data_IF_942582893910
#
_entry.id   IF_942582893910
#
_cell.length_a   1.000
_cell.length_b   1.000
_cell.length_c   1.000
_cell.angle_alpha   90.00
_cell.angle_beta   90.00
_cell.angle_gamma   90.00
#
_symmetry.space_group_name_H-M   'P 1'
#
loop_
_entity.id
_entity.type
_entity.pdbx_description
1 polymer ?
#
# COMPACT_ATOMS: atom_id res chain seq x y z
N UNK A 1 45.16 -31.65 26.82
CA UNK A 1 45.59 -32.49 25.45
C UNK A 1 44.26 -33.37 24.97
N UNK A 2 43.21 -32.35 25.22
CA UNK A 2 41.57 -33.28 25.10
C UNK A 2 41.18 -33.09 23.81
N UNK A 3 41.68 -32.11 23.16
CA UNK A 3 40.75 -31.68 21.87
C UNK A 3 40.52 -32.77 20.58
N UNK A 4 41.89 -33.33 20.53
CA UNK A 4 42.36 -34.38 19.65
C UNK A 4 41.36 -35.93 19.99
N UNK A 5 40.91 -36.18 20.88
CA UNK A 5 40.42 -37.57 21.66
C UNK A 5 38.92 -36.91 21.58
N UNK A 6 38.23 -36.11 21.44
CA UNK A 6 36.95 -35.78 21.12
C UNK A 6 37.08 -35.64 19.78
N UNK A 7 37.98 -34.80 18.30
CA UNK A 7 36.96 -34.82 17.28
C UNK A 7 37.50 -36.55 16.70
N UNK A 8 38.20 -37.48 17.24
CA UNK A 8 38.04 -38.81 16.96
C UNK A 8 36.97 -39.24 17.16
N UNK A 9 36.56 -39.28 18.37
CA UNK A 9 34.83 -40.08 18.67
C UNK A 9 33.64 -39.58 18.09
N UNK A 10 33.74 -37.93 16.94
CA UNK A 10 32.78 -37.27 16.71
C UNK A 10 33.25 -38.28 15.08
N UNK A 11 33.88 -38.30 14.45
CA UNK A 11 34.73 -38.99 13.19
C UNK A 11 34.21 -40.61 13.11
N UNK A 12 34.51 -41.10 14.37
CA UNK A 12 33.87 -42.36 14.24
C UNK A 12 32.28 -43.15 14.65
N UNK A 13 31.72 -41.90 15.22
CA UNK A 13 30.17 -41.95 14.75
C UNK A 13 29.43 -41.69 13.12
N UNK A 14 30.42 -40.97 12.72
CA UNK A 14 30.20 -40.79 11.09
C UNK A 14 30.09 -42.14 10.20
N UNK A 15 30.77 -43.31 10.78
CA UNK A 15 31.19 -44.27 9.87
C UNK A 15 30.35 -45.64 9.97
N UNK A 16 29.09 -45.57 11.02
CA UNK A 16 28.28 -46.60 10.87
C UNK A 16 26.76 -46.17 10.32
N UNK A 17 26.40 -45.88 9.46
CA UNK A 17 25.40 -45.57 8.90
C UNK A 17 25.44 -45.40 7.03
N UNK A 18 26.18 -46.26 6.38
CA UNK A 18 26.23 -46.76 4.82
C UNK A 18 25.77 -48.37 4.83
N UNK A 19 24.80 -48.18 4.76
CA UNK A 19 23.95 -49.99 4.30
C UNK A 19 22.91 -49.23 3.32
N UNK A 20 22.85 -49.89 1.86
CA UNK A 20 22.42 -49.96 0.79
C UNK A 20 20.79 -50.08 1.16
N UNK A 21 19.62 -49.28 0.38
CA UNK A 21 19.08 -49.78 0.55
C UNK A 21 18.26 -48.76 -0.52
N UNK A 22 18.26 -48.23 -1.89
CA UNK A 22 18.08 -47.77 -2.94
C UNK A 22 16.27 -48.56 -2.63
N UNK A 23 15.27 -47.70 -2.05
CA UNK A 23 14.04 -48.35 -1.82
C UNK A 23 13.11 -47.33 -1.88
N UNK A 24 12.91 -47.10 -3.28
CA UNK A 24 11.80 -46.39 -3.95
C UNK A 24 10.66 -46.25 -2.61
N UNK A 25 11.04 -45.41 -1.69
CA UNK A 25 9.42 -45.06 -1.07
C UNK A 25 8.35 -44.41 -1.74
N UNK A 26 7.87 -45.75 -2.18
CA UNK A 26 6.20 -44.94 -2.48
C UNK A 26 5.40 -45.02 -1.45
N UNK A 27 5.53 -43.92 -0.89
CA UNK A 27 4.71 -43.10 0.35
C UNK A 27 3.32 -42.46 -0.52
N UNK A 28 2.59 -43.82 -1.16
CA UNK A 28 1.54 -44.40 -0.80
C UNK A 28 0.97 -44.15 0.17
N UNK A 29 1.15 -43.00 1.57
CA UNK A 29 0.69 -42.92 2.48
C UNK A 29 -1.07 -42.72 1.55
N UNK A 30 -2.09 -43.63 2.21
CA UNK A 30 -3.23 -43.94 2.22
C UNK A 30 -3.97 -42.55 2.28
N UNK A 31 -4.00 -41.77 1.60
CA UNK A 31 -4.69 -40.25 2.09
C UNK A 31 -5.97 -40.99 1.54
N UNK A 32 -6.76 -41.00 3.48
CA UNK A 32 -8.05 -40.80 3.07
C UNK A 32 -8.08 -39.64 2.04
N UNK A 33 -9.02 -40.54 1.45
CA UNK A 33 -9.76 -39.58 0.02
C UNK A 33 -11.21 -38.78 1.06
N UNK A 34 -10.79 -37.39 1.60
CA UNK A 34 -11.66 -36.59 2.05
C UNK A 34 -12.17 -35.85 1.11
N UNK A 35 -13.30 -35.79 0.61
CA UNK A 35 -14.29 -35.67 -1.06
C UNK A 35 -14.08 -34.05 -0.25
N UNK A 36 -14.38 -33.74 0.89
CA UNK A 36 -14.07 -32.28 1.41
C UNK A 36 -12.83 -31.24 1.45
N UNK A 37 -11.43 -31.97 1.04
CA UNK A 37 -10.54 -31.40 1.35
C UNK A 37 -9.94 -31.36 0.01
N UNK A 38 -9.58 -29.50 -0.18
CA UNK A 38 -9.03 -28.95 -1.53
C UNK A 38 -9.63 -27.81 -1.83
N UNK A 39 -9.53 -27.23 -3.02
CA UNK A 39 -10.07 -25.87 -3.46
C UNK A 39 -11.31 -26.42 -4.40
N UNK A 40 -12.12 -25.39 -4.71
CA UNK A 40 -13.55 -25.28 -5.00
C UNK A 40 -13.96 -26.51 -6.33
N UNK A 41 -12.56 -26.11 -7.26
CA UNK A 41 -13.18 -26.80 -8.75
C UNK A 41 -12.24 -28.62 -8.51
N UNK A 42 -11.09 -28.55 -7.22
CA UNK A 42 -11.14 -30.03 -6.95
C UNK A 42 -12.56 -30.61 -6.28
N UNK A 43 -12.84 -30.17 -5.84
CA UNK A 43 -14.20 -30.80 -4.95
C UNK A 43 -15.41 -31.16 -5.89
N UNK A 44 -15.47 -29.71 -6.80
CA UNK A 44 -16.58 -29.94 -7.30
C UNK A 44 -16.22 -30.82 -8.88
N UNK A 45 -15.32 -31.40 -9.23
CA UNK A 45 -14.62 -32.14 -10.62
C UNK A 45 -15.21 -33.69 -9.84
N UNK A 46 -14.85 -33.94 -8.26
CA UNK A 46 -14.95 -35.13 -7.85
C UNK A 46 -16.30 -35.53 -7.63
N UNK A 47 -17.15 -34.86 -7.23
CA UNK A 47 -18.81 -34.85 -7.05
C UNK A 47 -19.62 -34.66 -8.54
N UNK A 48 -18.87 -34.39 -9.51
CA UNK A 48 -19.61 -34.49 -11.25
C UNK A 48 -18.80 -35.46 -11.43
N UNK A 49 -17.46 -36.29 -11.48
CA UNK A 49 -17.23 -37.53 -11.81
C UNK A 49 -17.89 -38.83 -10.79
N UNK A 50 -18.17 -38.34 -9.89
CA UNK A 50 -18.91 -39.47 -9.06
C UNK A 50 -19.95 -39.63 -9.14
N UNK A 51 -20.72 -38.87 -10.35
CA UNK A 51 -22.41 -38.34 -10.70
C UNK A 51 -23.21 -38.48 -9.05
N UNK A 52 -22.44 -37.78 -8.01
CA UNK A 52 -23.37 -37.31 -7.23
C UNK A 52 -23.92 -36.04 -7.35
N UNK A 53 -23.63 -35.71 -8.67
CA UNK A 53 -24.26 -33.73 -8.44
C UNK A 53 -24.30 -33.79 -10.34
N UNK A 54 -25.10 -32.95 -10.87
CA UNK A 54 -24.79 -32.85 -12.51
C UNK A 54 -23.51 -31.92 -12.40
N UNK A 55 -22.88 -31.42 -13.74
CA UNK A 55 -22.37 -30.84 -13.99
C UNK A 55 -23.14 -29.27 -13.99
N UNK A 56 -22.57 -28.72 -13.14
CA UNK A 56 -22.50 -26.76 -13.24
C UNK A 56 -22.14 -25.93 -14.13
N UNK A 57 -23.13 -25.22 -14.59
CA UNK A 57 -22.59 -24.37 -15.68
C UNK A 57 -21.20 -23.73 -15.95
N UNK A 58 -20.88 -23.08 -14.78
CA UNK A 58 -19.94 -22.71 -14.62
C UNK A 58 -18.46 -23.28 -14.24
N UNK A 59 -18.49 -24.74 -14.34
CA UNK A 59 -17.56 -25.54 -14.23
C UNK A 59 -16.72 -25.64 -15.72
N UNK A 60 -17.16 -25.55 -16.71
CA UNK A 60 -16.46 -25.42 -17.87
C UNK A 60 -15.66 -24.14 -18.13
N UNK A 61 -16.06 -22.94 -17.75
CA UNK A 61 -15.19 -21.78 -17.80
C UNK A 61 -14.35 -21.69 -16.73
N UNK A 62 -14.41 -22.03 -15.89
CA UNK A 62 -13.52 -22.02 -14.77
C UNK A 62 -12.89 -23.44 -14.55
N UNK A 63 -12.82 -24.51 -15.48
CA UNK A 63 -11.20 -25.17 -15.68
C UNK A 63 -10.42 -24.79 -16.89
N UNK A 64 -11.31 -23.91 -17.90
CA UNK A 64 -10.67 -23.18 -18.95
C UNK A 64 -10.06 -21.58 -18.66
N UNK A 65 -10.20 -21.37 -17.08
CA UNK A 65 -9.38 -20.13 -16.72
C UNK A 65 -9.63 -20.15 -14.89
N UNK A 66 -8.78 -21.50 -14.92
CA UNK A 66 -9.04 -21.02 -13.11
C UNK A 66 -7.82 -19.96 -12.57
N UNK A 67 -8.42 -19.65 -10.93
CA UNK A 67 -8.27 -18.55 -10.84
C UNK A 67 -6.86 -18.46 -10.43
N UNK A 68 -5.66 -17.51 -10.53
CA UNK A 68 -4.53 -17.20 -10.09
C UNK A 68 -4.08 -17.60 -8.85
N UNK A 69 -3.20 -18.49 -8.81
CA UNK A 69 -3.04 -18.62 -7.52
C UNK A 69 -1.39 -17.97 -7.31
N UNK A 70 -1.55 -17.11 -6.10
CA UNK A 70 -0.67 -17.14 -5.68
C UNK A 70 0.12 -17.86 -4.39
N UNK A 71 1.46 -17.76 -4.81
CA UNK A 71 2.43 -18.25 -3.72
C UNK A 71 1.59 -18.08 -2.47
N UNK A 72 1.86 -19.20 -0.88
CA UNK A 72 1.18 -18.36 0.42
C UNK A 72 2.36 -18.28 0.66
N UNK A 73 2.33 -17.17 0.76
CA UNK A 73 3.76 -16.29 1.71
C UNK A 73 2.95 -16.52 3.46
N UNK A 74 3.95 -17.49 4.52
CA UNK A 74 3.41 -17.67 5.60
C UNK A 74 4.12 -16.71 6.33
N UNK A 75 4.55 -15.77 5.50
CA UNK A 75 5.78 -14.35 6.41
C UNK A 75 4.82 -13.36 6.97
N UNK A 76 5.14 -12.32 7.70
CA UNK A 76 4.60 -11.04 8.37
C UNK A 76 4.72 -10.61 6.92
N UNK A 77 3.93 -9.89 6.57
CA UNK A 77 3.81 -8.70 5.50
C UNK A 77 4.86 -7.64 5.91
N UNK A 78 5.71 -6.98 5.04
CA UNK A 78 6.46 -6.14 5.19
C UNK A 78 5.51 -4.77 5.04
N UNK A 79 5.74 -4.08 6.08
CA UNK A 79 5.49 -2.69 6.33
C UNK A 79 6.08 -1.60 4.74
N UNK A 80 5.42 -1.22 3.53
CA UNK A 80 6.11 -0.46 2.79
C UNK A 80 6.26 1.00 3.66
N UNK A 81 7.63 1.31 3.12
CA UNK A 81 7.88 3.06 3.54
C UNK A 81 8.86 3.27 2.37
N UNK A 82 8.62 4.82 2.12
CA UNK A 82 8.99 5.54 1.19
C UNK A 82 9.83 6.39 1.70
N UNK A 83 10.73 6.79 0.68
CA UNK A 83 12.33 7.73 1.09
C UNK A 83 12.01 9.12 1.47
N UNK A 84 10.48 9.86 1.25
CA UNK A 84 9.20 10.76 1.18
C UNK A 84 9.12 10.97 2.77
N UNK A 85 8.79 9.31 3.15
CA UNK A 85 8.45 9.37 4.56
C UNK A 85 9.09 9.93 5.99
N UNK A 86 9.96 10.52 6.24
CA UNK A 86 10.50 10.83 6.70
C UNK A 86 10.73 12.60 6.93
N UNK A 87 10.66 13.10 5.87
CA UNK A 87 10.71 14.29 5.65
C UNK A 87 9.14 14.74 5.68
N UNK A 88 7.77 13.49 5.72
CA UNK A 88 6.45 14.21 5.64
C UNK A 88 6.16 14.38 7.18
N UNK A 89 6.84 13.05 7.98
CA UNK A 89 6.86 13.07 9.40
C UNK A 89 7.48 14.26 10.22
N UNK A 90 8.57 15.14 9.30
CA UNK A 90 9.50 16.37 10.13
C UNK A 90 8.36 17.48 9.61
N UNK A 91 8.06 17.74 8.55
CA UNK A 91 6.78 18.72 8.33
C UNK A 91 5.94 18.53 9.17
N UNK A 92 5.03 17.46 9.53
CA UNK A 92 3.87 17.67 10.49
C UNK A 92 4.27 17.93 11.79
N UNK A 93 5.54 17.95 12.15
CA UNK A 93 5.95 18.38 13.48
C UNK A 93 6.07 19.51 13.25
N UNK A 94 6.72 20.22 12.43
CA UNK A 94 6.75 21.42 12.29
C UNK A 94 5.36 22.34 12.00
N UNK A 95 4.73 21.61 11.35
CA UNK A 95 3.20 22.70 10.97
C UNK A 95 2.00 21.58 10.85
N UNK A 96 1.51 21.54 12.52
CA UNK A 96 0.55 20.78 13.02
C UNK A 96 -1.11 21.27 12.30
N UNK A 97 -0.97 22.12 12.35
CA UNK A 97 -2.05 22.65 11.24
C UNK A 97 -2.61 22.23 10.22
N UNK A 98 -1.40 21.48 9.72
CA UNK A 98 -1.43 21.48 8.33
C UNK A 98 -2.29 20.17 7.81
N UNK A 99 -2.31 19.20 9.00
CA UNK A 99 -2.63 18.22 8.99
C UNK A 99 -4.21 17.90 8.94
N UNK A 100 -5.12 19.36 9.30
CA UNK A 100 -6.39 19.44 9.27
C UNK A 100 -6.89 20.31 8.10
N UNK A 101 -6.31 21.46 7.66
CA UNK A 101 -6.42 22.65 7.00
C UNK A 101 -6.57 21.73 5.74
N UNK A 102 -5.41 21.16 5.02
CA UNK A 102 -5.49 20.71 3.85
C UNK A 102 -5.79 19.66 3.38
N UNK A 103 -7.21 19.64 3.10
CA UNK A 103 -8.03 18.50 2.65
C UNK A 103 -7.28 17.42 1.12
N UNK A 104 -7.05 16.63 1.81
CA UNK A 104 -6.99 15.18 0.56
C UNK A 104 -7.90 14.75 -0.22
N UNK A 105 -8.04 15.33 -1.49
CA UNK A 105 -8.47 15.12 -2.73
C UNK A 105 -8.24 13.50 -3.06
N UNK A 106 -8.86 12.71 -2.74
CA UNK A 106 -8.25 11.19 -3.00
C UNK A 106 -7.98 10.96 -4.86
N UNK A 107 -8.92 11.78 -5.32
CA UNK A 107 -9.52 12.06 -6.83
C UNK A 107 -8.62 12.66 -7.47
N UNK A 108 -7.85 14.10 -6.97
CA UNK A 108 -7.29 15.17 -7.32
C UNK A 108 -5.73 14.57 -7.57
N UNK A 109 -4.72 15.48 -8.69
CA UNK A 109 -3.89 15.20 -9.01
C UNK A 109 -3.25 16.21 -8.64
N UNK A 110 -4.08 16.77 -7.18
CA UNK A 110 -2.70 18.03 -6.66
C UNK A 110 -2.24 17.59 -5.07
N UNK A 111 -1.09 17.23 -5.83
CA UNK A 111 -0.66 16.58 -4.60
C UNK A 111 -0.62 17.39 -2.87
N UNK A 112 -0.39 16.18 -2.02
CA UNK A 112 -0.86 17.00 -0.90
C UNK A 112 0.50 17.73 -0.13
N UNK A 113 0.40 19.22 0.48
CA UNK A 113 1.55 19.74 0.55
C UNK A 113 2.63 19.23 1.45
N UNK A 114 2.34 18.48 2.14
CA UNK A 114 3.36 17.47 2.81
C UNK A 114 4.31 16.81 2.11
N UNK A 115 3.69 16.27 0.80
CA UNK A 115 4.37 15.46 0.06
C UNK A 115 5.52 16.23 -1.18
N UNK A 116 4.66 17.49 -1.00
CA UNK A 116 5.23 18.50 -2.12
C UNK A 116 6.85 18.50 -1.41
N UNK A 117 6.54 19.14 -0.60
CA UNK A 117 7.53 19.55 0.43
C UNK A 117 8.48 18.53 0.69
N UNK A 118 8.20 17.70 0.83
CA UNK A 118 8.78 16.16 0.65
C UNK A 118 9.92 15.95 -0.38
N UNK A 119 9.32 15.92 -1.32
CA UNK A 119 9.63 15.66 -2.96
C UNK A 119 10.92 16.70 -3.29
N UNK A 120 10.38 18.42 -2.74
CA UNK A 120 11.28 19.44 -2.73
C UNK A 120 12.62 19.09 -2.12
N UNK A 121 12.64 18.21 -0.91
CA UNK A 121 13.86 18.15 -0.33
C UNK A 121 14.71 16.84 -0.83
N UNK A 122 13.98 16.09 -1.37
CA UNK A 122 14.52 15.02 -1.92
C UNK A 122 15.40 15.64 -3.22
N UNK A 123 14.96 16.56 -3.89
CA UNK A 123 15.53 17.07 -5.40
C UNK A 123 16.87 17.77 -5.17
N UNK A 124 16.53 18.71 -3.91
CA UNK A 124 17.90 19.69 -3.52
C UNK A 124 18.71 18.93 -3.12
N UNK A 125 18.35 17.07 -2.09
CA UNK A 125 19.50 16.41 -1.68
C UNK A 125 20.60 15.51 -3.06
N UNK A 126 19.38 15.46 -4.32
CA UNK A 126 19.69 14.98 -5.61
C UNK A 126 21.18 15.92 -6.06
N UNK A 127 20.84 17.36 -5.64
CA UNK A 127 21.72 18.25 -6.30
C UNK A 127 23.10 18.42 -5.08
N UNK A 128 23.08 17.63 -4.44
CA UNK A 128 24.19 17.73 -3.17
C UNK A 128 24.33 18.55 -1.99
N UNK A 129 23.14 19.78 -2.12
CA UNK A 129 22.71 20.47 -1.03
C UNK A 129 22.14 19.67 0.60
N UNK A 130 22.85 20.25 1.56
CA UNK A 130 23.10 19.59 2.75
C UNK A 130 21.25 19.95 3.45
N UNK A 131 20.67 18.71 3.98
CA UNK A 131 19.56 18.57 4.07
C UNK A 131 18.92 19.35 5.31
N UNK A 132 19.82 20.16 5.81
CA UNK A 132 19.24 21.20 6.71
C UNK A 132 18.92 22.00 6.19
N UNK A 133 19.68 23.02 4.81
CA UNK A 133 19.11 23.68 3.70
C UNK A 133 17.98 23.29 2.76
N UNK A 134 17.97 22.21 2.59
CA UNK A 134 17.01 21.80 1.49
C UNK A 134 15.82 22.00 2.38
N UNK A 135 15.82 21.82 3.50
CA UNK A 135 14.99 21.47 4.53
C UNK A 135 14.03 23.28 4.54
N UNK A 136 14.73 24.35 4.59
CA UNK A 136 14.67 25.63 4.99
C UNK A 136 13.95 26.35 3.49
N UNK A 137 14.81 26.03 2.19
CA UNK A 137 14.35 26.40 0.93
C UNK A 137 12.59 25.50 0.50
N UNK A 138 13.02 24.71 1.00
CA UNK A 138 11.35 23.71 0.76
C UNK A 138 10.22 24.56 1.89
N UNK A 139 10.69 25.09 3.15
CA UNK A 139 9.81 25.62 4.37
C UNK A 139 9.38 26.68 3.95
N UNK A 140 10.27 27.70 2.85
CA UNK A 140 9.87 29.15 2.56
C UNK A 140 9.12 29.01 1.35
N UNK A 141 9.44 28.02 0.13
CA UNK A 141 8.22 27.54 -0.59
C UNK A 141 6.78 27.81 -0.05
N UNK A 142 6.61 26.63 0.96
CA UNK A 142 5.29 26.15 1.30
C UNK A 142 4.67 27.19 2.10
N UNK A 143 5.44 28.53 3.12
CA UNK A 143 5.22 29.81 3.39
C UNK A 143 4.81 30.58 2.15
N UNK A 144 5.41 30.60 1.01
CA UNK A 144 5.06 31.49 -0.20
C UNK A 144 3.59 31.05 -0.75
N UNK A 145 3.74 30.09 -0.69
CA UNK A 145 2.44 29.26 -1.14
C UNK A 145 1.57 29.63 -0.25
N UNK A 146 1.43 29.10 0.75
CA UNK A 146 0.18 29.40 1.87
C UNK A 146 -0.28 30.91 2.17
N UNK A 147 0.76 31.69 1.83
CA UNK A 147 0.60 33.44 1.99
C UNK A 147 -0.45 33.87 0.73
N UNK A 148 0.29 33.42 -0.31
CA UNK A 148 -0.59 33.06 -1.67
C UNK A 148 -2.03 33.21 -2.03
N UNK A 149 -2.20 31.78 -1.47
CA UNK A 149 -3.56 30.99 -1.37
C UNK A 149 -4.37 31.81 0.03
N UNK A 150 -4.08 32.37 0.89
CA UNK A 150 -4.63 33.60 1.68
C UNK A 150 -4.98 35.09 1.30
N UNK A 151 -3.89 35.28 0.81
CA UNK A 151 -4.10 36.70 -0.31
C UNK A 151 -5.72 36.47 -1.29
N UNK A 152 -5.33 35.50 -2.09
CA UNK A 152 -6.48 34.99 -3.33
C UNK A 152 -7.48 34.79 -2.80
N UNK A 153 -7.67 34.41 -1.30
CA UNK A 153 -8.97 33.54 -0.85
C UNK A 153 -9.99 35.22 -0.14
N UNK A 154 -8.62 35.88 0.01
CA UNK A 154 -9.14 37.39 0.61
C UNK A 154 -9.59 38.12 -0.33
N UNK A 155 -9.03 38.14 -1.74
CA UNK A 155 -9.62 39.16 -2.57
C UNK A 155 -10.98 38.02 -3.40
N UNK A 156 -11.01 36.97 -3.32
CA UNK A 156 -12.55 36.11 -3.76
C UNK A 156 -13.71 36.29 -2.68
N UNK A 157 -13.44 36.24 -1.45
CA UNK A 157 -14.32 36.89 -0.75
C UNK A 157 -14.80 38.20 -0.24
N UNK A 158 -13.74 39.57 -0.66
CA UNK A 158 -14.25 40.62 -1.22
C UNK A 158 -15.21 40.56 -2.63
N UNK A 159 -14.52 40.63 -3.12
CA UNK A 159 -15.38 40.28 -4.87
C UNK A 159 -16.70 39.57 -4.84
N UNK A 160 -17.40 38.14 -4.14
CA UNK A 160 -18.02 37.28 -3.53
C UNK A 160 -18.93 38.44 -2.63
N UNK A 161 -18.68 39.28 -1.73
CA UNK A 161 -19.64 40.50 -0.77
C UNK A 161 -19.91 41.47 -1.65
N UNK A 162 -19.19 41.88 -2.55
CA UNK A 162 -19.66 42.89 -3.74
C UNK A 162 -20.60 42.41 -4.65
N UNK A 163 -20.40 41.35 -5.33
CA UNK A 163 -21.27 40.87 -6.23
C UNK A 163 -22.74 40.30 -5.32
N UNK A 164 -22.54 39.62 -4.17
CA UNK A 164 -24.19 39.60 -3.56
C UNK A 164 -24.62 41.31 -2.78
N UNK A 165 -23.80 42.24 -3.25
CA UNK A 165 -24.89 43.40 -2.79
C UNK A 165 -25.33 44.05 -4.14
N UNK A 166 -24.23 43.51 -5.36
CA UNK A 166 -24.83 44.32 -6.48
C UNK A 166 -25.96 43.77 -6.87
N UNK A 167 -26.63 42.36 -6.74
CA UNK A 167 -27.37 41.48 -6.47
C UNK A 167 -28.62 41.63 -6.06
N UNK A 168 -28.61 42.24 -4.51
CA UNK A 168 -29.85 42.41 -4.11
C UNK A 168 -29.97 43.94 -4.29
N UNK A 169 -29.32 44.30 -5.14
CA UNK A 169 -29.90 46.13 -5.27
C UNK A 169 -30.61 45.43 -6.75
N UNK A 170 -30.50 44.85 -7.74
CA UNK A 170 -31.06 44.57 -8.97
C UNK A 170 -32.23 43.52 -8.42
N UNK A 171 -32.48 42.92 -7.42
CA UNK A 171 -34.00 42.14 -7.23
C UNK A 171 -34.74 43.01 -6.59
N UNK A 172 -34.68 43.89 -6.11
CA UNK A 172 -35.79 45.31 -5.71
C UNK A 172 -35.53 46.71 -6.03
N UNK A 173 -36.04 46.51 -7.63
CA UNK A 173 -36.48 47.82 -8.37
C UNK A 173 -37.90 48.16 -8.39
N UNK A 174 -38.49 46.77 -8.34
CA UNK A 174 -40.44 46.72 -8.77
C UNK A 174 -40.99 47.26 -7.50
N UNK A 175 -40.95 46.63 -6.37
CA UNK A 175 -41.35 46.84 -5.22
C UNK A 175 -42.00 48.02 -4.80
N UNK A 176 -41.00 49.38 -4.99
CA UNK A 176 -40.86 50.22 -4.53
C UNK A 176 -41.93 51.48 -4.86
N UNK A 177 -43.26 51.18 -6.46
CA UNK A 177 -43.68 51.58 -6.59
C UNK A 177 -45.52 51.92 -7.08
N UNK A 178 -45.28 50.96 -5.81
CA UNK A 178 -47.49 50.50 -5.82
C UNK A 178 -47.46 51.19 -4.33
#
# INVERSE_FOLDING_TARGET
>A
MDDLQHKRRIALRRRRGRSLSDGEVLAHGRREMSYMRGDLLTKTRKLVKGLAKPAPTWLKAMEEAPPVTFPRVDGKIKKIEMPEDVYIKKFFKKHPDSLYRDAIKISGFDLPPARVFAWRVLELKEQGVSEDYAMAVADFEYRKEKKAKKKAYKELKEIARSEESIQGTERNPILQKF
#
